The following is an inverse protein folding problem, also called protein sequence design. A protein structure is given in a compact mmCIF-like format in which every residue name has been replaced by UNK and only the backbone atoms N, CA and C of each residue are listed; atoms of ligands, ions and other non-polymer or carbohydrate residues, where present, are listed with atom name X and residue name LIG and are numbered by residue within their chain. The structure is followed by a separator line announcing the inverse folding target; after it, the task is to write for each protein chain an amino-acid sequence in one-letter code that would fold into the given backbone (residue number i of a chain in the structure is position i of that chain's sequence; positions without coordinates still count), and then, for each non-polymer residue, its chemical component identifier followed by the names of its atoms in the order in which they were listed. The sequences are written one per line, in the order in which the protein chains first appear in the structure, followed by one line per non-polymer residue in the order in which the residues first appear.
data_IF_563432514875
#
_entry.id   IF_563432514875
#
_cell.length_a   1.000
_cell.length_b   1.000
_cell.length_c   1.000
_cell.angle_alpha   90.00
_cell.angle_beta   90.00
_cell.angle_gamma   90.00
#
_symmetry.space_group_name_H-M   'P 1'
#
loop_
_entity.id
_entity.type
_entity.pdbx_description
1 polymer ?
#
# COMPACT_ATOMS: atom_id res chain seq x y z
N UNK A 1 8.76 -13.08 12.53
CA UNK A 1 9.53 -14.36 12.06
C UNK A 1 10.76 -13.63 11.47
N UNK A 2 12.09 -14.01 11.86
CA UNK A 2 13.53 -13.14 11.34
C UNK A 2 13.09 -13.66 9.70
N UNK A 3 13.56 -12.76 8.97
CA UNK A 3 14.16 -13.65 7.88
C UNK A 3 15.55 -14.17 8.16
N UNK A 4 14.99 -15.55 7.44
CA UNK A 4 16.48 -16.23 7.81
C UNK A 4 18.00 -16.00 7.05
N UNK A 5 17.91 -15.01 6.39
CA UNK A 5 19.09 -14.15 5.82
C UNK A 5 19.71 -13.08 6.42
N UNK A 6 18.72 -12.14 6.79
CA UNK A 6 18.80 -10.71 6.94
C UNK A 6 18.52 -10.60 8.77
N UNK A 7 17.95 -11.43 9.31
CA UNK A 7 17.59 -11.70 10.90
C UNK A 7 16.40 -10.36 11.14
N UNK A 8 16.30 -9.40 9.92
CA UNK A 8 15.08 -8.53 9.97
C UNK A 8 13.86 -9.12 10.95
N UNK A 9 13.59 -8.60 11.71
CA UNK A 9 11.91 -8.65 12.73
C UNK A 9 10.99 -8.32 12.10
N UNK A 10 10.24 -9.48 11.46
CA UNK A 10 9.17 -9.70 10.68
C UNK A 10 8.31 -9.36 11.65
N UNK A 11 6.67 -8.30 11.62
CA UNK A 11 5.89 -8.14 12.25
C UNK A 11 4.44 -8.23 11.58
N UNK A 12 3.87 -9.21 12.16
CA UNK A 12 2.28 -9.50 10.92
C UNK A 12 1.60 -8.99 12.32
N UNK A 13 0.67 -8.14 12.01
CA UNK A 13 -0.89 -7.98 12.60
C UNK A 13 -1.54 -9.43 13.09
N UNK A 14 -1.68 -9.49 14.45
CA UNK A 14 -2.50 -10.32 14.83
C UNK A 14 -4.24 -10.34 14.23
N UNK A 15 -4.20 -11.25 13.21
CA UNK A 15 -5.48 -10.52 12.44
C UNK A 15 -6.37 -12.02 13.57
N UNK A 16 -7.72 -11.22 13.44
CA UNK A 16 -9.02 -11.83 13.89
C UNK A 16 -9.96 -12.50 12.38
N UNK A 17 -10.20 -13.76 12.67
CA UNK A 17 -10.92 -13.84 11.21
C UNK A 17 -12.25 -13.73 11.57
N UNK A 18 -13.08 -13.94 12.64
CA UNK A 18 -14.18 -13.78 13.26
C UNK A 18 -14.68 -12.11 13.31
N UNK A 19 -15.26 -11.79 12.51
CA UNK A 19 -15.89 -10.40 12.02
C UNK A 19 -14.68 -9.61 11.03
N UNK A 20 -13.84 -10.32 10.25
CA UNK A 20 -13.07 -10.23 9.03
C UNK A 20 -14.02 -8.98 8.12
N UNK A 21 -13.62 -8.08 7.37
CA UNK A 21 -14.53 -8.28 6.16
C UNK A 21 -14.22 -8.57 5.15
N UNK A 22 -15.45 -8.51 4.19
CA UNK A 22 -15.39 -9.18 2.65
C UNK A 22 -14.86 -8.47 1.50
N UNK A 23 -14.50 -6.92 1.91
CA UNK A 23 -13.87 -6.93 0.82
C UNK A 23 -12.58 -5.39 1.40
N UNK A 24 -11.23 -6.04 0.54
CA UNK A 24 -10.18 -5.16 1.38
C UNK A 24 -9.58 -4.36 -0.25
N UNK A 25 -8.86 -3.40 0.38
CA UNK A 25 -7.95 -2.56 -0.60
C UNK A 25 -6.54 -3.18 -0.54
N UNK A 26 -5.48 -3.46 -1.23
CA UNK A 26 -4.27 -3.54 -0.94
C UNK A 26 -3.36 -2.29 -2.06
N UNK A 27 -3.12 -1.05 -1.60
CA UNK A 27 -2.79 0.23 -2.33
C UNK A 27 -1.46 0.06 -2.97
N UNK A 28 -0.67 -0.82 -2.90
CA UNK A 28 0.52 -0.99 -3.36
C UNK A 28 0.77 -2.64 -3.82
N UNK A 29 1.10 -2.76 -5.16
CA UNK A 29 1.38 -4.19 -5.47
C UNK A 29 2.28 -4.63 -6.94
N UNK A 30 3.68 -4.73 -6.92
CA UNK A 30 3.82 -4.78 -7.99
C UNK A 30 5.00 -6.48 -8.54
N UNK A 31 5.27 -6.69 -9.86
CA UNK A 31 5.70 -7.64 -10.34
C UNK A 31 6.60 -6.47 -11.54
N UNK A 32 7.71 -6.07 -11.03
CA UNK A 32 8.62 -4.67 -12.12
C UNK A 32 9.35 -4.34 -11.60
N UNK A 33 10.89 -4.08 -12.22
CA UNK A 33 12.22 -3.98 -12.36
C UNK A 33 11.90 -2.29 -10.94
N UNK A 34 13.04 -2.24 -9.94
CA UNK A 34 12.83 -1.16 -9.62
C UNK A 34 14.63 -0.11 -9.81
N UNK A 35 14.53 0.65 -9.05
CA UNK A 35 15.91 1.26 -8.96
C UNK A 35 17.02 0.57 -8.45
N UNK A 36 18.37 0.66 -9.03
CA UNK A 36 19.77 0.07 -8.50
C UNK A 36 19.60 -1.31 -8.62
N UNK A 37 18.56 -2.08 -9.78
CA UNK A 37 18.34 -3.09 -10.44
C UNK A 37 17.61 -4.09 -9.40
N UNK A 38 17.02 -3.43 -8.48
CA UNK A 38 16.34 -3.96 -7.23
C UNK A 38 14.73 -4.61 -8.60
N UNK A 39 14.30 -5.96 -8.02
CA UNK A 39 12.65 -6.32 -8.68
C UNK A 39 12.13 -6.35 -7.80
N UNK A 40 10.37 -6.01 -7.93
CA UNK A 40 10.04 -6.20 -6.79
C UNK A 40 8.75 -6.96 -7.16
N UNK A 41 8.15 -7.90 -6.15
CA UNK A 41 7.10 -9.17 -6.57
C UNK A 41 6.32 -9.06 -5.01
N UNK A 42 5.07 -9.26 -5.46
CA UNK A 42 4.12 -8.78 -4.16
C UNK A 42 3.26 -10.21 -4.53
N UNK A 43 3.36 -10.61 -3.12
CA UNK A 43 2.71 -12.14 -2.81
C UNK A 43 1.45 -11.84 -1.94
N UNK A 44 0.45 -12.43 -2.53
CA UNK A 44 -0.92 -12.37 -1.53
C UNK A 44 -1.19 -13.86 -0.65
N UNK A 45 -0.82 -13.98 0.78
CA UNK A 45 -1.56 -14.83 1.23
C UNK A 45 -3.58 -14.71 2.08
N UNK A 46 -4.65 -15.72 1.56
CA UNK A 46 -5.49 -15.33 2.51
C UNK A 46 -5.71 -16.54 3.23
N UNK A 47 -6.73 -16.24 4.17
CA UNK A 47 -7.09 -17.24 5.35
C UNK A 47 -8.74 -16.95 4.97
N UNK A 48 -9.62 -17.96 4.91
CA UNK A 48 -11.10 -17.84 4.97
C UNK A 48 -11.36 -18.86 6.14
N UNK A 49 -12.45 -18.94 6.72
CA UNK A 49 -12.94 -19.90 7.43
C UNK A 49 -13.53 -21.18 6.53
N UNK A 50 -14.36 -21.11 5.69
CA UNK A 50 -14.49 -21.90 4.94
C UNK A 50 -14.07 -21.57 3.34
N UNK A 51 -14.41 -22.62 2.53
CA UNK A 51 -14.11 -22.64 1.23
C UNK A 51 -14.53 -21.42 0.61
N UNK A 52 -13.65 -20.41 -0.12
CA UNK A 52 -14.07 -19.32 -0.47
C UNK A 52 -13.71 -19.04 -2.00
N UNK A 53 -14.53 -18.25 -2.69
CA UNK A 53 -14.33 -17.57 -3.82
C UNK A 53 -14.15 -16.04 -3.73
N UNK A 54 -12.47 -15.48 -4.13
CA UNK A 54 -12.56 -14.28 -4.36
C UNK A 54 -12.04 -13.67 -6.08
N UNK A 55 -13.12 -12.16 -5.92
CA UNK A 55 -12.70 -11.67 -6.62
C UNK A 55 -11.50 -10.69 -6.67
N UNK A 56 -10.45 -10.80 -7.57
CA UNK A 56 -9.32 -9.87 -7.34
C UNK A 56 -9.23 -9.18 -8.41
N UNK A 57 -9.34 -7.68 -8.46
CA UNK A 57 -9.34 -6.89 -9.30
C UNK A 57 -7.90 -5.90 -9.29
N UNK A 58 -7.31 -5.82 -10.49
CA UNK A 58 -6.11 -4.97 -10.19
C UNK A 58 -6.33 -3.80 -11.12
N UNK A 59 -6.20 -2.70 -10.35
CA UNK A 59 -6.17 -1.14 -10.66
C UNK A 59 -4.51 -0.92 -10.96
N UNK A 60 -4.44 -0.61 -12.47
CA UNK A 60 -3.11 -0.49 -12.80
C UNK A 60 -2.50 0.95 -12.57
N UNK A 61 -1.43 1.35 -12.06
CA UNK A 61 -0.95 2.43 -11.66
C UNK A 61 -0.39 3.30 -13.30
N UNK A 62 -0.16 2.34 -13.98
CA UNK A 62 -0.43 3.15 -15.63
C UNK A 62 -1.05 3.24 -16.13
N UNK A 63 -2.85 3.23 -15.35
CA UNK A 63 -3.74 4.12 -15.65
C UNK A 63 -4.65 2.90 -17.34
N UNK A 64 -3.99 2.16 -17.43
CA UNK A 64 -4.68 0.53 -18.26
C UNK A 64 -6.07 0.76 -17.61
N UNK A 65 -6.89 0.41 -18.46
CA UNK A 65 -8.11 -0.47 -17.75
C UNK A 65 -7.90 -1.25 -16.40
N UNK A 66 -8.65 -1.54 -15.62
CA UNK A 66 -8.33 -2.71 -14.58
C UNK A 66 -9.32 -4.24 -14.89
N UNK A 67 -8.31 -5.27 -14.29
CA UNK A 67 -8.85 -6.38 -14.93
C UNK A 67 -9.21 -6.84 -13.81
N UNK A 68 -9.54 -8.21 -13.93
CA UNK A 68 -10.06 -8.92 -12.74
C UNK A 68 -9.84 -10.67 -13.16
N UNK A 69 -9.72 -11.28 -11.83
CA UNK A 69 -9.02 -12.45 -11.83
C UNK A 69 -10.30 -13.00 -10.61
N UNK A 70 -10.33 -14.60 -10.67
CA UNK A 70 -10.65 -15.17 -9.53
C UNK A 70 -10.17 -16.30 -8.65
N UNK A 71 -9.98 -15.96 -7.72
CA UNK A 71 -9.02 -16.73 -6.39
C UNK A 71 -9.89 -17.74 -5.84
N UNK A 72 -9.67 -19.09 -6.23
CA UNK A 72 -10.01 -20.44 -5.18
C UNK A 72 -9.22 -20.19 -3.81
N UNK A 73 -9.83 -20.04 -2.50
CA UNK A 73 -9.10 -20.66 -1.30
C UNK A 73 -9.40 -21.14 -0.54
N UNK A 74 -9.01 -22.36 -0.14
CA UNK A 74 -9.25 -23.21 0.64
C UNK A 74 -9.53 -22.69 2.06
N UNK A 75 -10.97 -23.43 2.60
CA UNK A 75 -11.18 -23.20 3.88
C UNK A 75 -10.12 -24.13 5.25
N UNK A 76 -10.14 -22.90 6.28
CA UNK A 76 -9.64 -23.11 7.43
C UNK A 76 -7.58 -23.21 6.89
N UNK A 77 -7.17 -23.15 6.10
CA UNK A 77 -6.02 -22.85 5.85
C UNK A 77 -5.24 -21.99 4.90
N UNK A 78 -4.34 -21.04 5.39
CA UNK A 78 -3.79 -19.94 4.46
C UNK A 78 -3.54 -20.67 2.52
N UNK A 79 -4.00 -19.82 2.19
CA UNK A 79 -3.62 -19.94 0.29
C UNK A 79 -2.55 -18.87 0.08
N UNK A 80 -1.71 -19.13 -0.84
CA UNK A 80 -0.57 -18.15 -0.92
C UNK A 80 -0.67 -18.29 -2.26
N UNK A 81 -0.58 -17.14 -2.98
CA UNK A 81 -0.69 -17.02 -4.60
C UNK A 81 1.04 -15.61 -4.30
N UNK A 82 1.61 -16.80 -4.91
CA UNK A 82 3.58 -15.61 -4.95
C UNK A 82 3.62 -15.22 -6.45
N UNK A 83 3.91 -13.72 -6.42
CA UNK A 83 3.69 -13.32 -7.70
C UNK A 83 2.85 -12.93 -7.90
N UNK A 84 2.02 -12.40 -7.45
CA UNK A 84 0.63 -12.70 -7.53
C UNK A 84 0.35 -11.49 -9.01
N UNK A 85 0.51 -10.62 -9.77
CA UNK A 85 0.88 -10.29 -10.56
C UNK A 85 1.12 -11.03 -11.79
N UNK A 86 1.80 -11.53 -11.68
CA UNK A 86 2.55 -12.76 -13.20
C UNK A 86 1.73 -14.06 -13.24
N UNK A 87 0.47 -14.45 -11.61
CA UNK A 87 0.18 -15.62 -11.67
C UNK A 87 -1.39 -14.61 -11.51
N UNK A 88 -2.34 -14.06 -11.50
CA UNK A 88 -3.46 -13.50 -11.44
C UNK A 88 -3.46 -12.32 -12.68
N UNK A 89 -2.46 -11.85 -13.34
CA UNK A 89 -2.69 -10.77 -13.80
C UNK A 89 -1.17 -10.78 -15.11
N UNK A 90 -1.57 -12.11 -15.79
CA UNK A 90 -0.01 -12.30 -16.47
C UNK A 90 0.21 -11.08 -17.46
N UNK A 91 -1.50 -10.60 -18.42
CA UNK A 91 -1.18 -9.29 -19.23
C UNK A 91 -0.42 -8.26 -18.80
N UNK A 92 -0.56 -7.77 -17.15
CA UNK A 92 -0.02 -6.93 -16.59
C UNK A 92 1.23 -6.82 -15.88
N UNK A 93 1.59 -8.08 -16.10
CA UNK A 93 2.93 -8.01 -15.45
C UNK A 93 4.18 -7.82 -16.94
N UNK A 94 5.06 -7.24 -16.71
CA UNK A 94 5.42 -6.43 -15.56
C UNK A 94 4.66 -5.36 -15.00
N UNK A 95 4.65 -5.19 -14.01
CA UNK A 95 3.41 -3.50 -13.87
C UNK A 95 3.63 -3.35 -12.38
N UNK A 96 2.49 -2.38 -11.85
CA UNK A 96 2.20 -2.12 -10.07
C UNK A 96 1.25 -1.54 -10.56
N UNK A 97 0.25 -2.01 -9.22
CA UNK A 97 -0.99 -1.21 -9.20
C UNK A 97 -1.61 -1.31 -7.86
N UNK A 98 -3.20 -0.95 -7.73
CA UNK A 98 -3.85 -1.72 -6.03
C UNK A 98 -4.27 -3.05 -6.63
N UNK A 99 -4.35 -3.33 -5.62
CA UNK A 99 -5.46 -4.97 -6.00
C UNK A 99 -6.46 -4.59 -4.98
N UNK A 100 -8.04 -4.43 -5.09
CA UNK A 100 -9.23 -4.58 -4.62
C UNK A 100 -9.58 -6.19 -4.54
N UNK A 101 -9.73 -6.85 -3.12
CA UNK A 101 -9.99 -8.27 -3.04
C UNK A 101 -11.20 -8.11 -2.53
N UNK A 102 -12.54 -8.67 -3.38
CA UNK A 102 -13.94 -9.14 -2.68
C UNK A 102 -14.27 -10.62 -2.19
N UNK A 103 -15.52 -11.04 -1.63
CA UNK A 103 -15.79 -12.18 -1.57
C UNK A 103 -17.36 -12.10 -0.86
N UNK A 104 -17.65 -13.27 -1.23
CA UNK A 104 -19.33 -12.69 -0.33
C UNK A 104 -19.32 -13.77 1.37
N UNK A 105 -17.95 -14.21 1.20
CA UNK A 105 -17.04 -14.69 2.66
C UNK A 105 -16.55 -14.15 3.12
N UNK A 106 -16.62 -13.45 4.77
CA UNK A 106 -15.33 -12.82 5.20
C UNK A 106 -13.65 -13.76 4.96
N UNK A 107 -12.97 -13.14 5.01
CA UNK A 107 -11.57 -13.43 4.61
C UNK A 107 -10.41 -12.53 5.01
N UNK A 108 -9.17 -13.10 5.50
CA UNK A 108 -7.86 -12.15 5.97
C UNK A 108 -6.63 -12.06 5.25
N UNK A 109 -6.60 -10.93 4.36
CA UNK A 109 -5.36 -11.09 2.88
C UNK A 109 -4.59 -10.70 4.48
N UNK A 110 -3.19 -10.69 3.51
CA UNK A 110 -2.06 -10.60 4.10
C UNK A 110 -1.01 -10.31 2.49
N UNK A 111 -0.37 -9.43 2.66
CA UNK A 111 0.20 -8.88 1.22
C UNK A 111 1.83 -8.77 1.67
N UNK A 112 2.38 -9.15 1.13
CA UNK A 112 4.02 -8.53 1.14
C UNK A 112 4.55 -8.61 -0.23
N UNK A 113 5.36 -7.23 -0.30
CA UNK A 113 6.51 -7.31 -1.49
C UNK A 113 7.80 -7.68 -0.99
N UNK A 114 8.17 -8.23 -2.00
CA UNK A 114 9.58 -8.83 -1.55
C UNK A 114 10.35 -7.98 -2.18
N UNK A 115 11.60 -7.47 -2.60
CA UNK A 115 12.70 -7.11 -3.07
C UNK A 115 13.68 -7.82 -3.65
N UNK A 116 14.95 -8.43 -4.16
CA UNK A 116 15.46 -9.18 -4.56
C UNK A 116 16.78 -8.12 -4.93
N UNK A 117 17.18 -6.78 -4.83
CA UNK A 117 18.51 -6.13 -4.60
C UNK A 117 19.60 -6.88 -4.97
N UNK A 118 20.56 -6.56 -5.66
CA UNK A 118 22.33 -7.08 -5.27
C UNK A 118 22.85 -6.94 -3.94
N UNK A 119 22.16 -6.28 -3.11
CA UNK A 119 22.93 -6.55 -1.53
C UNK A 119 21.69 -7.02 -0.84
N UNK A 120 21.00 -7.83 -1.21
CA UNK A 120 20.28 -8.93 -0.33
C UNK A 120 19.39 -8.58 -0.31
N UNK A 121 18.30 -10.07 -0.42
CA UNK A 121 16.79 -9.92 -0.39
C UNK A 121 15.90 -8.64 0.62
N UNK A 122 15.31 -8.19 0.75
CA UNK A 122 14.33 -7.17 1.32
C UNK A 122 12.92 -7.52 1.71
N UNK A 123 12.06 -7.24 2.40
CA UNK A 123 10.45 -7.48 2.35
C UNK A 123 9.89 -6.59 2.99
N UNK A 124 8.42 -5.59 2.89
CA UNK A 124 7.81 -4.88 2.94
C UNK A 124 6.84 -5.80 3.29
N UNK A 125 5.54 -5.51 4.29
CA UNK A 125 4.31 -5.79 4.60
C UNK A 125 3.53 -4.42 3.66
N UNK A 126 2.61 -5.18 2.87
CA UNK A 126 1.45 -3.98 2.35
C UNK A 126 -0.06 -3.96 3.42
N UNK A 127 -0.31 -2.89 3.46
CA UNK A 127 -1.18 -2.56 4.60
C UNK A 127 -2.37 -3.49 3.28
N UNK A 128 -3.00 -3.77 4.24
CA UNK A 128 -4.63 -4.76 3.66
C UNK A 128 -5.47 -3.94 4.25
N UNK A 129 -6.42 -2.85 3.38
CA UNK A 129 -7.49 -1.97 4.15
C UNK A 129 -8.86 -2.50 3.82
N UNK A 130 -9.35 -2.54 4.82
CA UNK A 130 -10.89 -3.06 4.76
C UNK A 130 -11.75 -2.65 4.55
N UNK A 131 -12.79 -2.75 3.93
CA UNK A 131 -14.29 -1.80 3.51
C UNK A 131 -14.75 -0.83 5.25
N UNK A 132 -14.48 0.58 4.66
CA UNK A 132 -14.66 1.22 6.16
C UNK A 132 -13.51 1.82 6.51
N UNK A 133 -12.33 1.46 6.42
CA UNK A 133 -10.72 1.64 6.72
C UNK A 133 -10.27 2.49 5.85
N UNK A 134 -11.00 3.25 4.60
CA UNK A 134 -10.94 4.20 3.82
C UNK A 134 -10.58 6.03 4.71
N UNK A 135 -9.89 6.44 4.17
CA UNK A 135 -9.97 8.21 4.54
C UNK A 135 -10.78 8.98 3.74
N UNK A 136 -12.16 9.26 4.76
CA UNK A 136 -12.99 9.81 4.67
C UNK A 136 -12.58 11.76 5.12
N UNK A 137 -14.37 12.25 4.56
CA UNK A 137 -14.31 13.28 4.93
C UNK A 137 -14.46 13.30 6.32
N UNK A 138 -13.53 13.61 7.76
CA UNK A 138 -13.94 13.74 9.11
C UNK A 138 -13.11 12.88 9.79
N UNK A 139 -12.03 11.70 8.83
CA UNK A 139 -11.46 10.91 9.13
C UNK A 139 -9.98 10.97 8.95
N UNK A 140 -9.62 12.07 8.95
CA UNK A 140 -7.95 12.10 8.50
C UNK A 140 -6.73 10.79 8.79
N UNK A 141 -5.69 10.42 8.45
CA UNK A 141 -4.64 9.92 8.65
C UNK A 141 -3.96 10.62 8.77
N UNK A 142 -2.84 10.48 9.50
CA UNK A 142 -0.95 10.99 9.85
C UNK A 142 -0.32 9.90 9.26
N UNK A 143 0.85 10.28 9.18
CA UNK A 143 2.09 9.37 8.50
C UNK A 143 3.34 9.74 8.98
N UNK A 144 3.90 9.28 10.27
CA UNK A 144 4.97 9.96 10.91
C UNK A 144 6.19 9.22 10.55
N UNK A 145 7.62 9.97 10.05
CA UNK A 145 8.72 9.32 9.57
C UNK A 145 8.67 9.59 7.83
N UNK A 146 8.02 10.67 7.71
CA UNK A 146 8.20 11.02 6.20
C UNK A 146 9.83 11.68 6.42
N UNK A 147 10.11 11.18 5.01
CA UNK A 147 11.78 11.94 4.85
C UNK A 147 12.02 12.11 3.26
N UNK A 148 12.57 13.29 3.35
CA UNK A 148 13.37 13.42 1.77
C UNK A 148 14.57 13.76 2.03
N UNK A 149 15.56 13.00 1.59
CA UNK A 149 17.39 13.12 2.32
C UNK A 149 18.39 12.45 1.51
N UNK A 150 19.09 12.61 1.30
CA UNK A 150 20.50 11.71 1.01
C UNK A 150 20.39 10.18 1.53
N UNK A 151 19.62 10.07 2.92
CA UNK A 151 19.39 8.76 2.74
C UNK A 151 18.41 7.80 2.73
N UNK A 152 17.07 8.59 2.82
CA UNK A 152 15.99 7.97 2.05
C UNK A 152 15.09 9.00 1.49
N UNK A 153 13.70 8.55 0.74
CA UNK A 153 13.06 9.42 0.62
C UNK A 153 11.72 8.27 0.98
N UNK A 154 10.26 9.32 0.77
CA UNK A 154 9.10 8.42 0.95
C UNK A 154 8.49 8.50 -0.18
N UNK A 155 7.72 7.50 -0.62
CA UNK A 155 6.58 7.61 -1.70
C UNK A 155 5.46 7.53 -0.79
N UNK A 156 4.20 8.53 -1.62
CA UNK A 156 2.81 8.07 -1.18
C UNK A 156 2.10 7.02 -2.14
N UNK A 157 1.26 6.39 -2.10
CA UNK A 157 0.11 5.51 -2.90
C UNK A 157 -1.34 6.03 -2.34
N UNK A 158 -2.33 6.74 -3.48
CA UNK A 158 -3.35 7.03 -3.17
C UNK A 158 -4.26 6.37 -4.01
N UNK A 159 -5.31 5.54 -3.47
CA UNK A 159 -6.36 4.83 -4.29
C UNK A 159 -8.01 5.25 -4.33
N UNK A 160 -8.70 5.50 -5.07
CA UNK A 160 -9.78 5.55 -5.16
C UNK A 160 -10.44 4.48 -5.73
N UNK A 161 -11.16 3.30 -4.83
CA UNK A 161 -11.77 2.02 -4.81
C UNK A 161 -12.71 2.13 -5.50
N UNK A 162 -13.76 3.15 -5.68
CA UNK A 162 -14.78 3.02 -5.99
C UNK A 162 -15.61 4.13 -6.84
N UNK A 163 -15.43 5.10 -5.99
CA UNK A 163 -15.79 6.59 -6.54
C UNK A 163 -14.07 7.61 -6.62
N UNK A 164 -14.46 8.53 -7.35
CA UNK A 164 -14.13 9.79 -7.15
C UNK A 164 -13.96 10.38 -6.01
N UNK A 165 -12.24 10.76 -5.33
CA UNK A 165 -12.38 11.43 -4.49
C UNK A 165 -10.92 12.55 -4.73
N UNK A 166 -11.51 13.57 -3.65
CA UNK A 166 -10.40 14.94 -3.53
C UNK A 166 -9.67 15.08 -2.35
N UNK A 167 -8.85 14.54 -1.94
CA UNK A 167 -7.42 14.21 -1.00
C UNK A 167 -6.12 15.64 -0.98
N UNK A 168 -6.60 15.89 0.11
CA UNK A 168 -5.73 17.25 0.74
C UNK A 168 -4.41 16.46 1.59
N UNK A 169 -3.46 16.68 1.38
CA UNK A 169 -2.33 16.16 2.04
C UNK A 169 -1.64 17.77 2.54
N UNK A 170 -1.11 17.55 3.70
CA UNK A 170 -0.57 18.84 4.67
C UNK A 170 0.84 17.55 5.53
N UNK A 171 1.92 18.48 4.86
CA UNK A 171 3.28 18.32 5.23
C UNK A 171 3.96 19.09 6.45
N UNK A 172 4.24 18.57 7.91
CA UNK A 172 4.84 19.04 8.97
C UNK A 172 6.05 18.74 9.18
N UNK A 173 6.62 19.72 9.25
CA UNK A 173 8.53 19.06 10.06
C UNK A 173 8.49 19.77 11.62
N UNK A 174 9.40 19.75 12.75
CA UNK A 174 9.35 20.50 13.63
C UNK A 174 9.44 21.54 13.74
N UNK A 175 9.71 22.54 12.81
CA UNK A 175 9.69 23.44 13.12
C UNK A 175 8.21 24.56 12.32
N UNK A 176 7.05 23.47 11.73
CA UNK A 176 5.66 23.66 11.47
C UNK A 176 5.35 23.19 10.51
N UNK A 177 4.30 23.87 9.63
CA UNK A 177 4.06 23.50 8.51
C UNK A 177 4.82 23.86 7.61
N UNK A 178 5.03 22.67 6.58
CA UNK A 178 5.49 23.01 4.72
C UNK A 178 4.57 23.41 4.38
N UNK A 179 3.78 22.95 4.16
CA UNK A 179 2.59 23.46 3.20
C UNK A 179 1.09 22.75 2.54
N UNK A 180 0.31 22.84 1.41
CA UNK A 180 -0.49 21.92 1.37
C UNK A 180 -0.53 21.57 -0.01
N UNK A 181 -0.96 20.11 -0.55
CA UNK A 181 -1.50 20.00 -1.46
C UNK A 181 -2.87 19.59 -1.53
N UNK A 182 -3.09 19.52 -3.08
CA UNK A 182 -4.53 19.02 -3.25
C UNK A 182 -4.50 17.85 -4.47
N UNK A 183 -4.90 16.64 -4.13
CA UNK A 183 -4.98 15.49 -5.57
C UNK A 183 -6.05 14.72 -6.09
N UNK A 184 -6.57 15.09 -6.76
CA UNK A 184 -7.91 14.67 -7.77
C UNK A 184 -7.61 13.20 -8.13
N UNK A 185 -8.55 12.39 -7.67
CA UNK A 185 -8.43 10.94 -7.70
C UNK A 185 -9.81 10.76 -8.57
N UNK A 186 -9.75 9.84 -9.49
CA UNK A 186 -10.81 9.87 -10.57
C UNK A 186 -11.05 8.29 -10.24
N UNK A 187 -12.39 7.64 -10.17
CA UNK A 187 -12.70 6.58 -9.48
C UNK A 187 -12.04 5.27 -10.04
N UNK A 188 -11.49 4.55 -9.23
CA UNK A 188 -11.42 3.41 -10.01
C UNK A 188 -9.76 3.78 -10.17
N UNK A 189 -8.78 3.97 -9.30
CA UNK A 189 -7.53 4.90 -9.99
C UNK A 189 -6.38 4.99 -9.05
N UNK A 190 -5.32 4.49 -9.18
CA UNK A 190 -3.96 4.43 -8.84
C UNK A 190 -3.00 6.13 -8.73
N UNK A 191 -3.08 6.79 -7.92
CA UNK A 191 -1.91 7.55 -8.05
C UNK A 191 -0.75 7.19 -7.15
N UNK A 192 0.54 7.11 -7.09
CA UNK A 192 1.90 6.98 -6.72
C UNK A 192 2.77 8.75 -6.75
N UNK A 193 2.81 9.37 -5.75
CA UNK A 193 3.71 10.28 -5.80
C UNK A 193 5.00 10.08 -5.09
N UNK A 194 6.02 9.61 -5.76
CA UNK A 194 7.04 9.35 -5.34
C UNK A 194 7.90 11.09 -5.00
N UNK A 195 8.81 10.68 -3.83
CA UNK A 195 9.39 11.71 -3.09
C UNK A 195 8.33 12.79 -2.94
N UNK A 196 7.36 12.26 -1.50
CA UNK A 196 6.16 13.42 -1.64
C UNK A 196 6.30 14.38 -0.94
N UNK A 197 7.57 14.15 -0.28
CA UNK A 197 8.08 15.57 0.85
C UNK A 197 8.41 16.07 -0.32
N UNK A 198 9.49 16.42 -1.63
CA UNK A 198 9.77 16.77 -2.33
C UNK A 198 8.49 17.79 -2.92
N UNK A 199 7.48 17.75 -2.64
CA UNK A 199 6.64 18.25 -3.20
C UNK A 199 5.45 19.39 -2.76
N UNK A 200 6.38 19.98 -1.46
CA UNK A 200 6.61 20.63 -0.31
C UNK A 200 7.67 21.17 -0.76
N UNK A 201 8.70 21.07 -0.49
CA UNK A 201 9.93 21.73 0.07
C UNK A 201 10.83 21.51 -1.36
N UNK A 202 12.25 22.35 -1.33
CA UNK A 202 13.60 21.71 -1.85
C UNK A 202 14.40 21.65 -1.06
N UNK A 203 14.21 22.00 0.81
CA UNK A 203 14.60 21.35 1.54
C UNK A 203 14.92 19.97 1.96
N UNK A 204 15.92 19.40 2.34
CA UNK A 204 15.84 18.15 2.93
C UNK A 204 14.85 18.01 4.18
N UNK A 205 13.77 17.09 3.97
CA UNK A 205 12.86 16.56 5.22
C UNK A 205 13.40 15.68 5.80
N UNK A 206 13.31 15.21 7.29
CA UNK A 206 13.91 14.18 8.02
C UNK A 206 12.84 13.90 9.67
N UNK A 207 12.11 13.58 9.41
CA UNK A 207 11.29 12.68 10.10
C UNK A 207 9.82 13.74 9.92
N UNK A 208 9.46 13.97 9.03
CA UNK A 208 8.19 14.81 8.81
C UNK A 208 6.95 13.98 9.31
N UNK A 209 5.79 14.71 8.88
CA UNK A 209 4.48 14.25 9.30
C UNK A 209 3.56 14.42 8.00
N UNK A 210 3.07 13.31 7.29
CA UNK A 210 2.31 13.56 6.17
C UNK A 210 1.35 13.56 7.12
N UNK A 211 0.14 14.46 6.84
CA UNK A 211 -1.48 14.18 7.25
C UNK A 211 -2.53 14.44 5.92
N UNK A 212 -3.19 13.27 6.23
CA UNK A 212 -3.97 13.03 4.90
C UNK A 212 -5.32 12.87 4.80
N UNK A 213 -6.30 13.34 4.45
CA UNK A 213 -7.69 13.91 4.78
C UNK A 213 -8.01 14.10 3.42
N UNK A 214 -9.78 13.59 3.20
CA UNK A 214 -10.49 13.80 2.09
C UNK A 214 -11.23 14.88 2.38
N UNK A 215 -11.63 15.72 1.27
CA UNK A 215 -12.24 16.91 0.88
C UNK A 215 -14.02 16.36 0.65
N UNK A 216 -13.67 15.07 -0.23
CA UNK A 216 -14.94 14.39 -0.58
C UNK A 216 -14.20 13.10 -1.36
N UNK A 217 -15.64 12.37 -0.95
CA UNK A 217 -15.34 11.06 -1.40
C UNK A 217 -14.45 9.42 -0.29
N UNK A 218 -13.71 8.80 -0.98
CA UNK A 218 -13.19 7.99 0.23
C UNK A 218 -11.55 7.64 -0.72
N UNK A 219 -10.89 7.22 0.15
CA UNK A 219 -9.42 6.85 -0.80
C UNK A 219 -8.84 6.04 0.49
N UNK A 220 -8.02 5.31 -0.51
CA UNK A 220 -6.91 4.51 0.52
C UNK A 220 -5.44 4.99 0.36
N UNK A 221 -4.73 5.27 1.46
CA UNK A 221 -3.80 6.06 1.68
C UNK A 221 -2.20 4.99 2.32
N UNK A 222 -1.29 4.82 1.49
CA UNK A 222 0.16 4.27 1.95
C UNK A 222 1.32 4.93 1.76
N UNK A 223 2.49 4.97 2.67
CA UNK A 223 2.93 6.04 2.46
C UNK A 223 4.92 4.52 2.94
N UNK A 224 5.41 4.85 2.19
CA UNK A 224 6.29 3.43 2.29
C UNK A 224 7.70 4.77 2.45
N UNK A 225 8.73 4.38 3.48
CA UNK A 225 10.08 5.20 3.44
C UNK A 225 10.96 4.21 2.58
N UNK A 226 11.97 5.26 1.92
CA UNK A 226 12.84 3.74 0.99
C UNK A 226 13.73 4.30 1.26
N UNK A 227 15.20 3.31 1.65
CA UNK A 227 16.79 4.14 2.27
C UNK A 227 17.22 4.16 0.71
N UNK A 228 17.99 5.12 0.37
CA UNK A 228 18.51 5.39 -0.44
C UNK A 228 19.48 4.53 -1.09
N UNK A 229 20.29 3.65 -0.17
CA UNK A 229 21.57 3.08 -0.68
C UNK A 229 21.21 1.27 -0.91
N UNK A 230 20.33 1.11 -0.27
CA UNK A 230 19.95 -0.49 -0.54
C UNK A 230 18.57 -0.53 -0.87
N UNK A 231 17.62 0.81 -1.37
CA UNK A 231 16.09 0.62 -2.19
C UNK A 231 15.36 -0.48 -1.38
N UNK A 232 15.39 -0.33 0.55
CA UNK A 232 14.75 -1.08 0.72
C UNK A 232 13.67 -0.24 0.92
N UNK A 233 12.34 -0.95 1.19
CA UNK A 233 11.29 -0.07 1.72
C UNK A 233 10.63 0.03 2.89
N UNK A 234 10.08 0.33 3.84
CA UNK A 234 9.38 -0.21 5.13
C UNK A 234 8.24 0.80 5.01
N UNK A 235 7.37 0.46 5.22
CA UNK A 235 5.72 0.99 5.41
C UNK A 235 5.87 2.06 6.75
N UNK A 236 5.14 3.01 6.59
CA UNK A 236 4.89 4.10 7.51
C UNK A 236 3.53 3.32 8.09
N UNK A 237 2.89 2.93 9.22
CA UNK A 237 1.76 2.79 9.78
C UNK A 237 0.75 4.18 9.82
N UNK A 238 -0.67 3.98 9.46
CA UNK A 238 -1.47 4.94 9.24
C UNK A 238 -1.46 4.71 10.66
N UNK A 239 -1.94 6.75 11.56
CA UNK A 239 -1.93 7.14 12.66
C UNK A 239 -3.53 7.84 12.33
N UNK A 240 -4.54 7.41 13.19
CA UNK A 240 -5.43 7.79 13.20
C UNK A 240 -5.56 9.50 14.25
N UNK A 241 -5.86 10.29 13.22
CA UNK A 241 -6.07 11.90 13.73
C UNK A 241 -7.63 12.73 14.42
N UNK A 242 -7.38 12.70 15.53
CA UNK A 242 -8.63 12.90 16.16
C UNK A 242 -9.12 14.56 15.98
N UNK A 243 -9.67 14.62 14.85
CA UNK A 243 -10.34 16.69 14.71
C UNK A 243 -11.12 16.88 15.87
N UNK A 244 -10.64 17.46 16.51
CA UNK A 244 -11.51 18.30 17.77
C UNK A 244 -12.21 19.30 17.12
#
# INVERSE_FOLDING_TARGET
VPNGRTNDPWRAPALRLAGAARSWTVPAVASAGGRNGAYFRSDLFVLAAEEASLDATLLPRDGSPPETARLAVPGGAPHVVEDLLAVLFPSKAPGAGALLLSSTLPFLPLAVTRSEPPTGPSSQDLPCVPEGGEVVPGRPVAFAGVDESSSARSNLVLVAPAAAARVRLRLFVPSGPLGERVVDLPAGRVVQLDSVAARFTDDPVEGGTLLVSCESGAAVASVARIDAATNDPAGLAPLPVVVR
#
